data_IF_861251054253
#
_entry.id   IF_861251054253
#
_cell.length_a   1.000
_cell.length_b   1.000
_cell.length_c   1.000
_cell.angle_alpha   90.00
_cell.angle_beta   90.00
_cell.angle_gamma   90.00
#
_symmetry.space_group_name_H-M   'P 1'
#
loop_
_entity.id
_entity.type
_entity.pdbx_description
1 polymer ?
#
# COMPACT_ATOMS: atom_id res chain seq x y z
N UNK A 1 -22.46 30.52 -2.34
CA UNK A 1 -22.37 30.60 -0.79
C UNK A 1 -21.02 29.88 -0.47
N UNK A 2 -20.01 31.33 -0.84
CA UNK A 2 -18.55 30.50 -0.58
C UNK A 2 -17.97 30.87 0.98
N UNK A 3 -17.37 29.36 1.47
CA UNK A 3 -16.99 29.69 2.70
C UNK A 3 -15.46 29.51 2.21
N UNK A 4 -14.73 30.64 2.46
CA UNK A 4 -13.53 30.88 2.90
C UNK A 4 -12.61 30.28 4.10
N UNK A 5 -12.20 29.68 3.92
CA UNK A 5 -11.04 28.70 5.14
C UNK A 5 -9.93 29.42 5.47
N UNK A 6 -9.82 30.48 6.16
CA UNK A 6 -8.38 30.89 6.63
C UNK A 6 -7.53 30.25 7.25
N UNK A 7 -6.51 30.11 6.57
CA UNK A 7 -5.50 28.89 7.17
C UNK A 7 -4.44 29.50 7.77
N UNK A 8 -3.90 30.11 9.24
CA UNK A 8 -2.90 30.73 9.84
C UNK A 8 -1.28 30.49 9.01
N UNK A 9 -0.78 31.47 8.79
CA UNK A 9 0.02 31.09 8.24
C UNK A 9 1.28 31.00 9.10
N UNK A 10 1.72 29.89 8.90
CA UNK A 10 2.94 29.87 9.68
C UNK A 10 4.52 30.20 9.12
N UNK A 11 5.44 31.10 9.55
CA UNK A 11 6.48 31.99 9.02
C UNK A 11 7.74 31.50 9.23
N UNK A 12 7.96 30.49 8.60
CA UNK A 12 9.23 29.76 8.64
C UNK A 12 10.42 30.36 7.70
N UNK A 13 11.86 31.13 7.79
CA UNK A 13 12.80 31.52 6.83
C UNK A 13 13.00 30.31 6.00
N UNK A 14 13.10 30.53 5.39
CA UNK A 14 13.81 29.70 3.92
C UNK A 14 13.68 29.77 2.48
N UNK A 15 14.27 30.69 1.76
CA UNK A 15 13.66 30.41 -0.08
C UNK A 15 13.03 29.59 -0.74
N UNK A 16 12.27 29.07 -1.42
CA UNK A 16 11.70 28.35 -2.24
C UNK A 16 10.92 28.48 -2.64
N UNK A 17 10.60 28.72 -3.94
CA UNK A 17 8.74 28.90 -4.16
C UNK A 17 8.49 27.58 -4.36
N UNK A 18 7.49 27.52 -3.62
CA UNK A 18 6.39 26.33 -3.90
C UNK A 18 6.04 26.43 -4.87
N UNK A 19 5.46 25.91 -5.75
CA UNK A 19 4.49 25.43 -6.96
C UNK A 19 3.41 25.07 -6.17
N UNK A 20 2.28 25.40 -6.13
CA UNK A 20 0.83 25.65 -5.47
C UNK A 20 0.10 24.46 -6.60
N UNK A 21 0.25 23.11 -6.29
CA UNK A 21 -0.81 22.04 -7.30
C UNK A 21 -2.31 22.27 -6.93
N UNK A 22 -2.77 22.99 -7.13
CA UNK A 22 -4.09 22.71 -6.31
C UNK A 22 -4.84 21.61 -7.17
N UNK A 23 -4.98 20.63 -6.58
CA UNK A 23 -5.73 19.62 -6.93
C UNK A 23 -7.17 19.92 -6.55
N UNK A 24 -7.71 20.22 -7.80
CA UNK A 24 -9.30 20.42 -7.51
C UNK A 24 -9.59 18.60 -7.87
N UNK A 25 -9.86 17.93 -6.14
CA UNK A 25 -11.15 16.87 -6.12
C UNK A 25 -12.51 17.25 -5.61
N UNK A 26 -12.79 17.06 -6.65
CA UNK A 26 -14.69 16.96 -6.74
C UNK A 26 -14.78 15.64 -5.82
N UNK A 27 -15.12 15.05 -4.99
CA UNK A 27 -15.67 14.11 -4.15
C UNK A 27 -15.08 13.71 -3.53
N UNK A 28 -13.96 13.58 -2.90
CA UNK A 28 -13.82 13.37 -1.12
C UNK A 28 -13.68 13.73 -0.44
N UNK A 29 -14.62 12.58 0.88
CA UNK A 29 -14.85 12.75 1.83
C UNK A 29 -13.87 13.13 3.10
N UNK A 30 -14.47 14.24 3.59
CA UNK A 30 -13.06 15.14 4.45
C UNK A 30 -12.39 13.94 5.69
N UNK A 31 -13.10 12.83 5.81
CA UNK A 31 -12.52 11.93 6.71
C UNK A 31 -11.64 10.84 5.53
N UNK A 32 -11.31 10.74 4.73
CA UNK A 32 -10.32 9.95 3.36
C UNK A 32 -8.94 10.79 3.59
N UNK A 33 -8.75 11.84 3.92
CA UNK A 33 -7.28 12.43 3.83
C UNK A 33 -6.71 12.41 5.06
N UNK A 34 -6.99 11.97 6.33
CA UNK A 34 -6.96 11.71 7.26
C UNK A 34 -5.70 10.45 7.79
N UNK A 35 -5.55 9.03 6.98
CA UNK A 35 -5.50 8.23 7.31
C UNK A 35 -3.37 8.05 6.63
N UNK A 36 -3.58 9.03 6.04
CA UNK A 36 -1.96 8.66 5.19
C UNK A 36 -1.07 9.71 6.03
N UNK A 37 0.14 8.58 6.73
CA UNK A 37 1.13 9.04 7.88
C UNK A 37 1.96 10.66 6.79
N UNK A 38 2.13 10.93 7.71
CA UNK A 38 2.45 12.38 7.34
C UNK A 38 3.92 12.92 6.46
N UNK A 39 4.48 13.77 6.11
CA UNK A 39 5.13 14.14 5.61
C UNK A 39 6.13 14.34 6.52
N UNK A 40 7.41 13.06 6.28
CA UNK A 40 8.57 13.18 7.21
C UNK A 40 9.62 14.64 6.57
N UNK A 41 9.73 14.92 7.87
CA UNK A 41 11.04 16.49 7.57
C UNK A 41 11.70 16.77 6.22
N UNK A 42 11.51 15.58 5.38
CA UNK A 42 12.44 15.68 4.39
C UNK A 42 11.48 15.83 3.17
N UNK A 43 10.60 15.63 3.48
CA UNK A 43 9.00 15.74 2.56
C UNK A 43 9.08 15.11 1.31
N UNK A 44 9.72 13.22 1.66
CA UNK A 44 9.31 12.26 1.54
C UNK A 44 8.24 11.36 1.43
N UNK A 45 7.19 11.25 0.69
CA UNK A 45 5.92 10.36 1.15
C UNK A 45 6.16 8.94 -0.07
N UNK A 46 6.06 8.15 1.17
CA UNK A 46 5.84 6.83 1.18
C UNK A 46 4.39 6.15 0.61
N UNK A 47 3.93 6.84 1.15
CA UNK A 47 2.40 6.05 0.65
C UNK A 47 1.95 5.01 2.10
N UNK A 48 2.47 5.34 3.09
CA UNK A 48 2.58 3.97 4.28
C UNK A 48 1.17 4.50 4.69
N UNK A 49 0.05 3.50 4.83
CA UNK A 49 -1.43 3.38 5.96
C UNK A 49 -1.08 2.88 7.36
N UNK A 50 -1.29 4.00 8.19
CA UNK A 50 -0.75 3.52 9.91
C UNK A 50 -1.45 2.49 10.50
N UNK A 51 -2.98 2.14 9.77
CA UNK A 51 -3.47 0.98 10.26
C UNK A 51 -3.44 -0.77 9.72
N UNK A 52 -2.07 -0.60 9.16
CA UNK A 52 -1.62 -1.83 8.20
C UNK A 52 -0.15 -2.42 8.41
N UNK A 53 -0.42 -3.62 8.51
CA UNK A 53 1.25 -4.23 8.65
C UNK A 53 1.91 -4.42 7.47
N UNK A 54 3.28 -4.51 7.33
CA UNK A 54 4.07 -5.14 6.13
C UNK A 54 4.96 -5.75 6.35
N UNK A 55 4.98 -6.83 5.44
CA UNK A 55 6.67 -7.61 5.21
C UNK A 55 7.39 -7.02 4.34
N UNK A 56 8.62 -7.31 4.88
CA UNK A 56 9.93 -7.19 3.96
C UNK A 56 10.02 -7.03 2.91
N UNK A 57 9.02 -7.71 1.96
CA UNK A 57 8.80 -8.07 0.66
C UNK A 57 7.48 -7.17 0.26
N UNK A 58 7.36 -6.18 0.48
CA UNK A 58 6.36 -5.35 0.21
C UNK A 58 5.16 -5.79 0.31
N UNK A 59 4.70 -6.44 0.95
CA UNK A 59 2.85 -6.64 1.03
C UNK A 59 2.74 -5.84 2.44
N UNK A 60 1.61 -5.40 1.83
CA UNK A 60 0.57 -5.13 3.01
C UNK A 60 -0.86 -6.06 3.54
N UNK A 61 -0.76 -5.68 4.93
CA UNK A 61 -1.71 -6.79 5.21
C UNK A 61 -3.03 -5.76 6.21
N UNK A 62 -4.09 -6.21 5.92
CA UNK A 62 -4.83 -5.09 6.38
C UNK A 62 -6.00 -6.42 7.55
N UNK A 63 -6.13 -6.69 8.81
CA UNK A 63 -6.92 -7.68 9.28
C UNK A 63 -7.74 -7.01 9.67
N UNK A 64 -9.43 -7.49 9.47
CA UNK A 64 -10.67 -7.60 9.80
C UNK A 64 -11.51 -8.74 10.61
N UNK A 65 -11.30 -8.93 11.61
CA UNK A 65 -11.43 -9.99 12.56
C UNK A 65 -10.86 -11.23 12.08
N UNK A 66 -11.04 -12.47 11.89
CA UNK A 66 -10.19 -13.30 11.47
C UNK A 66 -9.34 -13.67 9.91
N UNK A 67 -10.03 -12.24 9.02
CA UNK A 67 -9.75 -12.22 7.54
C UNK A 67 -8.82 -11.00 7.54
N UNK A 68 -7.44 -11.84 6.57
CA UNK A 68 -6.44 -10.50 6.13
C UNK A 68 -6.73 -10.49 4.97
N UNK A 69 -6.85 -8.58 4.64
CA UNK A 69 -6.58 -8.10 3.32
C UNK A 69 -5.36 -8.18 2.56
N UNK A 70 -4.69 -8.76 1.81
CA UNK A 70 -3.19 -8.46 1.27
C UNK A 70 -3.01 -7.64 -0.06
N UNK A 71 -1.97 -6.85 -0.45
CA UNK A 71 -1.86 -6.29 -1.47
C UNK A 71 -0.15 -6.07 -1.06
N UNK A 72 0.56 -5.21 -2.32
CA UNK A 72 1.66 -4.65 -2.56
C UNK A 72 1.55 -3.12 -2.28
N UNK A 73 2.44 -2.58 -1.70
CA UNK A 73 2.63 -1.63 -0.97
C UNK A 73 2.59 -0.45 -2.09
N UNK A 74 2.63 0.75 -2.06
CA UNK A 74 2.97 1.90 -3.05
C UNK A 74 4.30 1.67 -3.71
N UNK A 75 5.15 2.10 -2.51
CA UNK A 75 6.73 1.64 -2.96
C UNK A 75 6.71 0.39 -3.76
N UNK A 76 6.37 -0.36 -3.41
CA UNK A 76 6.66 -1.85 -4.77
C UNK A 76 6.29 -1.44 -5.79
N UNK A 77 4.80 -0.88 -6.28
CA UNK A 77 4.24 -0.76 -6.98
C UNK A 77 4.91 0.49 -8.16
N UNK A 78 5.42 1.34 -7.52
CA UNK A 78 6.42 2.73 -8.00
C UNK A 78 8.04 2.02 -8.22
N UNK A 79 8.23 0.95 -7.90
CA UNK A 79 9.53 -0.09 -8.31
C UNK A 79 9.37 -0.82 -9.41
N UNK A 80 8.10 -1.36 -9.47
CA UNK A 80 7.83 -2.14 -10.42
C UNK A 80 7.25 -1.00 -11.77
N UNK A 81 6.73 -0.06 -11.63
CA UNK A 81 6.28 0.31 -12.50
C UNK A 81 4.50 0.18 -13.37
N UNK A 82 4.17 0.23 -14.71
CA UNK A 82 2.84 0.25 -14.67
C UNK A 82 2.68 -1.41 -14.50
N UNK A 83 2.11 -2.20 -13.84
CA UNK A 83 1.18 -3.55 -13.57
C UNK A 83 0.46 -3.64 -15.12
N UNK A 84 0.75 -4.35 -15.75
CA UNK A 84 0.18 -5.19 -16.40
C UNK A 84 -0.55 -6.61 -16.26
N UNK A 85 -0.23 -7.09 -15.56
CA UNK A 85 -0.81 -8.50 -15.23
C UNK A 85 -0.67 -8.70 -14.00
N UNK A 86 -1.42 -9.25 -13.10
CA UNK A 86 -1.31 -9.95 -11.54
C UNK A 86 -1.76 -11.17 -12.14
N UNK A 87 -1.04 -12.15 -11.47
CA UNK A 87 -1.46 -13.85 -11.04
C UNK A 87 -2.12 -13.97 -9.48
N UNK A 88 -3.58 -14.56 -9.71
CA UNK A 88 -4.25 -14.24 -8.32
C UNK A 88 -4.08 -15.94 -8.21
N UNK A 89 -4.29 -16.28 -6.68
CA UNK A 89 -4.32 -17.41 -5.93
C UNK A 89 -5.44 -18.50 -6.41
N UNK A 90 -5.97 -19.73 -6.64
CA UNK A 90 -6.76 -19.78 -6.75
C UNK A 90 -7.74 -19.65 -4.82
N UNK A 91 -9.14 -19.37 -5.07
CA UNK A 91 -10.14 -19.35 -4.02
C UNK A 91 -9.77 -21.01 -3.43
N UNK A 92 -9.52 -21.33 -1.79
CA UNK A 92 -9.30 -22.67 -1.24
C UNK A 92 -8.18 -22.83 -1.04
N UNK A 93 -7.24 -22.44 -1.77
CA UNK A 93 -5.76 -22.60 -1.63
C UNK A 93 -4.71 -22.40 0.06
N UNK A 94 -3.99 -23.16 -0.08
CA UNK A 94 -3.52 -22.82 1.40
C UNK A 94 -2.07 -22.05 1.48
N UNK A 95 -2.13 -20.75 2.21
CA UNK A 95 -0.78 -20.28 1.34
C UNK A 95 -0.02 -19.98 3.12
N UNK A 96 1.33 -20.23 2.70
CA UNK A 96 2.25 -20.00 4.26
C UNK A 96 3.03 -18.24 4.40
N UNK A 97 3.34 -18.18 5.51
CA UNK A 97 3.95 -17.01 5.87
C UNK A 97 5.14 -17.13 4.96
N UNK A 98 6.17 -15.84 3.95
CA UNK A 98 7.06 -15.78 3.50
C UNK A 98 7.16 -16.94 1.98
N UNK A 99 5.48 -17.80 1.94
CA UNK A 99 5.48 -18.45 0.51
C UNK A 99 5.19 -17.68 -0.85
N UNK A 100 5.66 -17.67 -1.95
CA UNK A 100 4.73 -16.71 -3.18
C UNK A 100 3.89 -18.07 -3.33
N UNK A 101 2.36 -16.73 -3.68
CA UNK A 101 1.19 -17.40 -3.96
C UNK A 101 0.88 -16.54 -5.51
N UNK A 102 1.67 -15.98 -5.54
CA UNK A 102 1.24 -15.44 -7.86
C UNK A 102 2.36 -14.59 -7.83
N UNK A 103 2.25 -14.15 -8.88
CA UNK A 103 3.06 -12.68 -9.20
C UNK A 103 2.50 -11.31 -9.55
N UNK A 104 3.33 -10.75 -9.73
CA UNK A 104 3.24 -9.05 -10.30
C UNK A 104 3.48 -8.87 -11.80
N UNK A 105 3.42 -8.62 -12.64
CA UNK A 105 3.90 -8.56 -14.26
C UNK A 105 3.86 -7.05 -14.34
N UNK A 106 4.48 -6.29 -14.80
CA UNK A 106 4.96 -4.45 -15.45
C UNK A 106 5.49 -4.62 -16.78
N UNK A 107 5.22 -3.68 -17.43
CA UNK A 107 5.92 -3.26 -18.74
C UNK A 107 7.74 -3.59 -18.64
N UNK A 108 8.50 -3.79 -17.36
CA UNK A 108 10.04 -3.63 -17.58
C UNK A 108 10.19 -4.96 -16.72
N UNK A 109 9.35 -5.25 -15.54
CA UNK A 109 9.22 -6.54 -14.81
C UNK A 109 8.69 -7.50 -14.26
N UNK A 110 8.71 -8.79 -14.00
CA UNK A 110 8.07 -10.06 -13.00
C UNK A 110 8.76 -9.68 -11.56
N UNK A 111 7.29 -9.55 -10.91
CA UNK A 111 8.14 -9.74 -9.13
C UNK A 111 6.88 -10.84 -8.78
N UNK A 112 7.47 -11.96 -7.92
CA UNK A 112 6.83 -12.59 -7.05
C UNK A 112 5.95 -11.81 -5.95
N UNK A 113 5.13 -12.53 -5.57
CA UNK A 113 4.00 -11.85 -4.18
C UNK A 113 4.19 -13.07 -3.25
N UNK A 114 4.68 -12.59 -2.26
CA UNK A 114 4.66 -13.66 -1.23
C UNK A 114 3.59 -12.82 -0.06
N UNK A 115 2.87 -14.34 0.74
CA UNK A 115 2.52 -14.15 1.95
C UNK A 115 2.89 -13.62 3.11
N UNK A 116 1.96 -12.57 3.69
CA UNK A 116 2.68 -12.21 4.98
C UNK A 116 2.10 -13.17 5.98
N UNK A 117 1.35 -13.77 6.16
CA UNK A 117 0.41 -14.80 6.83
C UNK A 117 0.04 -16.08 6.42
N UNK A 118 -0.19 -17.26 7.29
CA UNK A 118 -0.78 -18.62 6.38
C UNK A 118 -2.09 -18.22 6.66
N UNK A 119 -2.38 -19.08 5.77
CA UNK A 119 -3.58 -19.42 6.06
C UNK A 119 -4.66 -20.04 4.93
N UNK A 120 -5.54 -19.98 4.63
CA UNK A 120 -6.86 -20.03 3.23
C UNK A 120 -7.27 -19.25 2.79
N UNK A 121 -6.78 -19.12 1.04
CA UNK A 121 -7.40 -17.82 0.70
C UNK A 121 -9.01 -18.10 0.55
N UNK A 122 -9.94 -17.01 0.89
CA UNK A 122 -11.41 -17.03 0.67
C UNK A 122 -11.73 -16.47 -0.69
N UNK A 123 -10.86 -15.36 -0.56
CA UNK A 123 -11.16 -14.40 -1.82
C UNK A 123 -10.05 -13.82 -2.82
N UNK A 124 -10.73 -13.72 -4.09
CA UNK A 124 -9.19 -13.10 -5.01
C UNK A 124 -9.78 -11.90 -5.57
N UNK A 125 -8.87 -10.50 -5.89
CA UNK A 125 -9.72 -9.68 -6.40
C UNK A 125 -9.55 -9.73 -7.86
N UNK A 126 -10.76 -10.42 -8.44
CA UNK A 126 -10.96 -11.08 -9.79
C UNK A 126 -11.08 -9.23 -11.13
N UNK A 127 -11.32 -8.07 -10.17
CA UNK A 127 -11.27 -7.11 -11.17
C UNK A 127 -9.87 -6.98 -11.92
N UNK A 128 -8.76 -7.78 -10.55
CA UNK A 128 -7.69 -7.25 -11.61
C UNK A 128 -7.19 -7.58 -12.60
N UNK A 129 -7.73 -8.90 -13.15
CA UNK A 129 -7.76 -9.68 -14.46
C UNK A 129 -8.01 -8.83 -15.70
N UNK A 130 -9.06 -7.92 -15.22
CA UNK A 130 -9.58 -6.76 -16.49
C UNK A 130 -9.07 -5.66 -16.06
N UNK A 131 -8.56 -5.36 -15.30
CA UNK A 131 -7.78 -3.71 -14.41
C UNK A 131 -6.47 -4.12 -13.43
N UNK A 132 -5.31 -4.85 -14.40
CA UNK A 132 -4.54 -4.56 -13.12
C UNK A 132 -4.17 -3.60 -12.85
N UNK A 133 -4.06 -2.53 -13.71
CA UNK A 133 -3.49 -1.14 -13.25
C UNK A 133 -4.16 -0.69 -11.74
N UNK A 134 -5.14 -1.04 -11.30
CA UNK A 134 -5.53 -0.85 -9.73
C UNK A 134 -4.62 -0.81 -9.02
N UNK A 135 -3.68 -1.84 -9.05
CA UNK A 135 -2.68 -1.81 -8.21
C UNK A 135 -1.58 -0.59 -8.18
N UNK A 136 -1.52 -0.05 -9.56
CA UNK A 136 -0.83 1.18 -9.48
C UNK A 136 -1.85 2.39 -9.01
N UNK A 137 -3.32 2.35 -9.30
CA UNK A 137 -3.73 4.03 -8.97
C UNK A 137 -4.07 3.65 -7.58
N UNK A 138 -4.54 2.38 -7.19
CA UNK A 138 -5.03 2.26 -5.81
C UNK A 138 -4.67 1.01 -4.84
N UNK A 139 -3.39 1.10 -4.34
CA UNK A 139 -2.92 0.03 -3.87
C UNK A 139 -3.07 -0.45 -3.13
N UNK A 140 -3.72 0.69 -1.87
CA UNK A 140 -4.17 0.12 -0.68
C UNK A 140 -6.14 -0.01 -0.57
N UNK A 141 -6.37 0.39 -1.36
CA UNK A 141 -8.33 -0.06 -1.53
C UNK A 141 -8.54 -1.29 -2.75
N UNK A 142 -8.34 -0.53 -3.80
CA UNK A 142 -8.57 -1.49 -5.07
C UNK A 142 -7.74 -2.34 -5.44
N UNK A 143 -6.65 -2.09 -5.36
CA UNK A 143 -5.77 -3.03 -5.42
C UNK A 143 -4.92 -4.12 -5.27
N UNK A 144 -6.01 -4.58 -3.91
CA UNK A 144 -5.63 -5.83 -2.88
C UNK A 144 -6.20 -7.02 -3.71
N UNK A 145 -5.18 -7.91 -3.67
CA UNK A 145 -4.97 -9.46 -3.95
C UNK A 145 -6.01 -10.25 -3.87
N UNK A 146 -5.52 -10.42 -2.49
CA UNK A 146 -6.42 -11.57 -1.99
C UNK A 146 -6.55 -11.72 -0.19
N UNK A 147 -8.10 -12.21 0.26
CA UNK A 147 -8.67 -12.27 1.27
C UNK A 147 -7.71 -13.70 1.79
N UNK A 148 -7.37 -13.80 2.81
CA UNK A 148 -7.25 -14.74 3.93
C UNK A 148 -7.91 -15.50 4.79
N UNK A 149 -7.87 -16.10 5.49
CA UNK A 149 -8.77 -16.51 6.77
C UNK A 149 -7.22 -17.11 7.18
N UNK A 150 -6.78 -16.45 8.25
CA UNK A 150 -5.86 -16.31 9.11
C UNK A 150 -5.70 -17.37 10.07
N UNK A 151 -4.97 -18.69 9.77
CA UNK A 151 -4.56 -19.52 10.76
C UNK A 151 -4.02 -19.31 11.96
N UNK A 152 -3.27 -18.16 11.84
CA UNK A 152 -2.29 -18.19 13.60
C UNK A 152 -1.85 -16.74 13.06
N UNK A 153 -2.77 -16.01 14.11
CA UNK A 153 -2.79 -14.39 14.32
C UNK A 153 -1.14 -13.71 15.22
N UNK A 154 -0.17 -14.97 15.63
CA UNK A 154 1.17 -14.56 16.22
C UNK A 154 2.13 -13.91 14.99
N UNK A 155 1.63 -14.57 13.85
CA UNK A 155 2.47 -14.35 13.16
C UNK A 155 2.53 -12.62 12.49
N UNK A 156 1.11 -11.99 12.63
CA UNK A 156 1.53 -10.57 12.36
C UNK A 156 2.04 -10.04 13.58
N UNK A 157 2.67 -10.35 14.41
CA UNK A 157 3.93 -9.60 15.46
C UNK A 157 4.75 -9.37 14.66
N UNK A 158 5.47 -10.83 13.40
CA UNK A 158 6.27 -10.36 13.23
C UNK A 158 6.35 -9.55 11.92
N UNK A 159 5.50 -9.01 11.72
CA UNK A 159 5.48 -7.41 10.64
C UNK A 159 5.75 -6.60 11.21
N UNK A 160 6.42 -5.54 10.51
CA UNK A 160 6.42 -4.64 10.46
C UNK A 160 5.27 -3.09 10.74
N UNK A 161 5.46 -2.46 11.63
CA UNK A 161 4.03 -1.58 11.59
C UNK A 161 4.67 -0.36 10.77
N UNK A 162 3.66 1.08 10.24
CA UNK A 162 4.00 1.55 9.88
C UNK A 162 5.13 2.50 9.37
N UNK A 163 5.65 2.82 10.73
CA UNK A 163 6.73 3.68 11.50
C UNK A 163 8.24 2.91 10.85
N UNK A 164 8.27 1.84 11.19
CA UNK A 164 9.37 1.00 10.97
C UNK A 164 9.52 0.21 9.49
N UNK A 165 7.91 0.35 8.71
CA UNK A 165 8.23 0.06 7.36
C UNK A 165 8.63 1.45 6.36
N UNK A 166 8.17 2.57 6.62
CA UNK A 166 8.68 3.72 6.40
C UNK A 166 10.02 4.01 6.30
N UNK A 167 10.93 3.86 7.82
CA UNK A 167 12.11 3.83 7.82
C UNK A 167 12.92 2.51 7.43
N UNK A 168 12.32 1.17 6.71
CA UNK A 168 12.71 0.21 6.23
C UNK A 168 13.13 0.93 4.44
N UNK A 169 11.51 1.23 4.31
CA UNK A 169 12.00 2.26 2.53
C UNK A 169 12.56 3.15 2.60
N UNK A 170 13.45 3.86 3.42
CA UNK A 170 13.99 4.62 2.89
C UNK A 170 15.36 4.24 3.39
N UNK A 171 15.93 3.23 4.16
CA UNK A 171 17.00 2.46 3.97
C UNK A 171 17.60 1.61 2.60
N UNK A 172 16.08 1.40 1.82
CA UNK A 172 16.68 0.44 0.96
C UNK A 172 16.96 1.55 -0.48
N UNK A 173 15.83 2.66 -0.30
CA UNK A 173 16.36 3.61 -1.26
C UNK A 173 17.69 4.86 -1.11
N UNK A 174 18.65 4.50 -0.10
CA UNK A 174 19.35 4.82 0.05
C UNK A 174 20.45 4.17 -0.04
N UNK A 175 20.49 3.15 -0.78
CA UNK A 175 21.53 1.91 -1.13
C UNK A 175 21.59 2.01 -2.70
N UNK A 176 20.80 2.78 -3.13
CA UNK A 176 20.10 2.09 -4.79
C UNK A 176 20.56 4.19 -4.70
#
# INVERSE_FOLDING_TARGET
MTVIYAVKKWKKRSSSPYVFRILKSENLSPLKACKYAGDDEDGKWHGVIKDLKYAESHEWVKVDGNTATVGITDHAQDHLGDVVFVELPEVGATVSQGSGFGAVESVKATSDVYSPVSGNVVEVNEELNNSPGLVNSSPYEKGWIMKVEVKDASELDTLKNSDDYAKFCDEEDAKH
#
